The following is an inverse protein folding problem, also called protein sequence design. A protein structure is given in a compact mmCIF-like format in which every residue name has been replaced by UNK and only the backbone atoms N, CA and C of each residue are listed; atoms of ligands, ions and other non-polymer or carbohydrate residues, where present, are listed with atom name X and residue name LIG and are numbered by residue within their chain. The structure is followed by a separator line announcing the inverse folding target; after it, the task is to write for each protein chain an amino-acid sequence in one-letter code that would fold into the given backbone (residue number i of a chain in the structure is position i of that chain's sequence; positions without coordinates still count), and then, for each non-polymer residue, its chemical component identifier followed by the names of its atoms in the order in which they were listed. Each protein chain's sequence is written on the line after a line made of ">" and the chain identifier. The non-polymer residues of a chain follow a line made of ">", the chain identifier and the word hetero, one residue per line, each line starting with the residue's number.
data_IF_732638530479
#
_entry.id   IF_732638530479
#
_cell.length_a   1.000
_cell.length_b   1.000
_cell.length_c   1.000
_cell.angle_alpha   90.00
_cell.angle_beta   90.00
_cell.angle_gamma   90.00
#
_symmetry.space_group_name_H-M   'P 1'
#
loop_
_entity.id
_entity.type
_entity.pdbx_description
1 polymer ?
#
# COMPACT_ATOMS: atom_id res chain seq x y z
N UNK A 1 -9.44 -3.23 -0.96
CA UNK A 1 -8.31 -3.73 -1.14
C UNK A 1 -7.97 -3.99 0.41
N UNK A 2 -7.68 -4.77 0.92
CA UNK A 2 -7.37 -5.58 2.26
C UNK A 2 -7.38 -7.45 2.06
N UNK A 3 -7.18 -7.58 3.04
CA UNK A 3 -7.16 -8.92 3.63
C UNK A 3 -7.92 -9.30 4.52
N UNK A 4 -9.45 -10.76 3.89
CA UNK A 4 -10.17 -10.85 4.73
C UNK A 4 -9.65 -11.89 5.73
N UNK A 5 -9.92 -11.27 7.41
CA UNK A 5 -9.53 -12.84 8.30
C UNK A 5 -10.59 -13.00 9.30
N UNK A 6 -11.64 -13.04 9.07
CA UNK A 6 -12.91 -13.03 10.26
C UNK A 6 -12.46 -14.27 11.34
N UNK A 7 -11.46 -14.98 10.98
CA UNK A 7 -11.00 -15.99 12.13
C UNK A 7 -9.67 -16.29 12.27
N UNK A 8 -8.85 -16.78 13.52
CA UNK A 8 -7.73 -16.95 13.71
C UNK A 8 -6.75 -17.73 13.17
N UNK A 9 -7.74 -18.87 12.24
CA UNK A 9 -7.09 -19.64 11.33
C UNK A 9 -7.33 -19.18 9.95
N UNK A 10 -6.11 -19.57 8.85
CA UNK A 10 -6.37 -18.52 7.76
C UNK A 10 -7.05 -19.17 6.44
N UNK A 11 -7.27 -20.68 6.66
CA UNK A 11 -7.80 -21.66 5.82
C UNK A 11 -9.52 -21.52 6.14
N UNK A 12 -9.84 -21.19 7.40
CA UNK A 12 -11.15 -20.75 7.93
C UNK A 12 -11.88 -19.84 7.14
N UNK A 13 -10.69 -18.55 7.81
CA UNK A 13 -11.26 -17.35 6.74
C UNK A 13 -11.12 -17.23 5.74
N UNK A 14 -10.49 -18.16 4.79
CA UNK A 14 -10.31 -18.18 3.29
C UNK A 14 -12.11 -19.17 2.81
N UNK A 15 -12.62 -19.59 3.25
CA UNK A 15 -13.45 -20.80 3.30
C UNK A 15 -14.72 -20.08 3.42
N UNK A 16 -14.73 -19.06 4.62
CA UNK A 16 -15.89 -18.53 5.19
C UNK A 16 -16.56 -17.37 3.51
N UNK A 17 -15.45 -16.84 2.48
CA UNK A 17 -15.72 -15.68 1.31
C UNK A 17 -16.97 -16.53 0.71
N UNK A 18 -17.72 -15.11 0.08
CA UNK A 18 -18.40 -15.50 -0.80
C UNK A 18 -17.04 -15.57 -2.21
N UNK A 19 -17.34 -16.26 -3.50
CA UNK A 19 -17.03 -16.48 -4.61
C UNK A 19 -16.11 -15.09 -5.19
N UNK A 20 -17.07 -13.83 -4.98
CA UNK A 20 -16.41 -12.82 -5.48
C UNK A 20 -15.38 -12.15 -4.48
N UNK A 21 -15.67 -12.26 -3.07
CA UNK A 21 -14.42 -11.51 -2.27
C UNK A 21 -13.70 -12.75 -2.49
N UNK A 22 -13.46 -14.28 -2.37
CA UNK A 22 -12.18 -14.51 -2.85
C UNK A 22 -11.53 -14.47 -4.20
N UNK A 23 -12.57 -14.66 -4.99
CA UNK A 23 -11.59 -13.83 -6.47
C UNK A 23 -11.06 -12.92 -5.98
N UNK A 24 -10.89 -11.86 -5.37
CA UNK A 24 -10.33 -10.66 -5.08
C UNK A 24 -9.40 -10.65 -4.44
N UNK A 25 -9.55 -11.75 -3.21
CA UNK A 25 -8.05 -11.57 -1.89
C UNK A 25 -7.16 -12.21 -2.68
N UNK A 26 -7.25 -13.51 -4.03
CA UNK A 26 -5.91 -13.60 -4.64
C UNK A 26 -5.04 -12.39 -5.41
N UNK A 27 -5.91 -11.88 -5.91
CA UNK A 27 -5.37 -10.57 -6.58
C UNK A 27 -5.04 -9.38 -5.27
N UNK A 28 -5.35 -9.11 -4.55
CA UNK A 28 -5.31 -8.32 -3.49
C UNK A 28 -3.98 -8.44 -2.94
N UNK A 29 -3.81 -10.08 -2.40
CA UNK A 29 -3.04 -10.42 -1.32
C UNK A 29 -1.44 -10.69 -2.13
N UNK A 30 -1.87 -10.81 -3.14
CA UNK A 30 -0.64 -11.35 -4.68
C UNK A 30 -0.13 -9.54 -4.97
N UNK A 31 -0.92 -8.20 -4.89
CA UNK A 31 -0.50 -7.04 -4.66
C UNK A 31 0.22 -6.53 -3.84
N UNK A 32 -0.32 -6.69 -2.70
CA UNK A 32 0.37 -6.50 -1.18
C UNK A 32 1.97 -7.34 -0.95
N UNK A 33 1.49 -8.22 -1.13
CA UNK A 33 3.24 -9.47 -1.63
C UNK A 33 4.70 -8.80 -2.65
N UNK A 34 3.64 -8.30 -3.84
CA UNK A 34 4.67 -7.37 -4.97
C UNK A 34 4.83 -6.02 -3.82
N UNK A 35 4.15 -5.34 -3.43
CA UNK A 35 4.50 -4.06 -2.68
C UNK A 35 5.94 -4.30 -1.77
N UNK A 36 5.20 -4.77 -0.70
CA UNK A 36 6.11 -5.42 0.36
C UNK A 36 7.59 -5.64 0.21
N UNK A 37 7.57 -6.45 -1.00
CA UNK A 37 8.88 -7.25 -1.47
C UNK A 37 9.73 -6.13 -2.40
N UNK A 38 9.26 -5.31 -2.96
CA UNK A 38 9.51 -4.27 -3.38
C UNK A 38 9.44 -2.84 -3.26
N UNK A 39 9.90 -2.04 -1.79
CA UNK A 39 9.60 -1.23 -1.04
C UNK A 39 10.07 -0.08 -1.88
N UNK A 40 11.07 0.17 -2.37
CA UNK A 40 11.61 1.16 -3.45
C UNK A 40 10.65 1.69 -4.28
N UNK A 41 10.00 0.80 -5.18
CA UNK A 41 9.21 0.62 -6.16
C UNK A 41 7.89 1.30 -5.88
N UNK A 42 7.24 0.97 -4.71
CA UNK A 42 6.29 0.82 -4.50
C UNK A 42 5.89 1.91 -3.01
N UNK A 43 6.65 2.84 -3.12
CA UNK A 43 6.92 3.70 -2.10
C UNK A 43 5.80 4.51 -1.21
N UNK A 44 4.54 4.21 -2.05
CA UNK A 44 3.67 4.93 -1.90
C UNK A 44 2.59 4.13 -1.05
N UNK A 45 2.63 2.99 -1.08
CA UNK A 45 1.99 1.69 -0.58
C UNK A 45 2.45 1.21 0.57
N UNK A 46 3.47 1.42 1.17
CA UNK A 46 4.02 1.22 2.74
C UNK A 46 3.47 1.25 3.37
N UNK A 47 3.09 2.43 3.31
CA UNK A 47 2.38 3.21 4.74
C UNK A 47 0.65 3.09 4.87
N UNK A 48 0.36 1.92 3.75
CA UNK A 48 -1.03 1.80 4.25
C UNK A 48 -1.34 0.80 4.82
N UNK A 49 -2.39 0.69 5.32
CA UNK A 49 -3.14 -0.36 6.64
C UNK A 49 -2.64 -1.57 6.18
N UNK A 50 -2.95 -1.97 5.16
CA UNK A 50 -3.09 -3.47 4.49
C UNK A 50 -2.17 -3.98 4.17
N UNK A 51 -0.78 -2.95 3.98
CA UNK A 51 0.65 -3.17 3.20
C UNK A 51 1.04 -3.60 5.28
N UNK A 52 0.93 -2.38 6.29
CA UNK A 52 1.63 -2.26 7.57
C UNK A 52 0.75 -3.96 8.34
N UNK A 53 0.16 -4.30 8.05
CA UNK A 53 -0.57 -5.48 8.20
C UNK A 53 0.36 -6.97 8.30
N UNK A 54 0.90 -6.76 7.14
CA UNK A 54 1.97 -8.22 6.53
C UNK A 54 3.16 -7.71 6.52
N UNK A 55 3.67 -6.31 6.75
CA UNK A 55 5.34 -5.71 7.12
C UNK A 55 6.01 -6.81 7.63
N UNK A 56 6.89 -7.25 7.55
CA UNK A 56 7.74 -8.65 8.07
C UNK A 56 7.10 -10.04 8.01
N UNK A 57 5.92 -9.97 7.85
CA UNK A 57 5.35 -11.34 7.75
C UNK A 57 4.72 -11.62 6.35
N UNK A 58 6.11 -11.27 5.20
CA UNK A 58 5.57 -11.76 4.11
C UNK A 58 5.44 -13.12 3.76
N UNK A 59 5.88 -14.14 4.22
CA UNK A 59 6.15 -15.71 4.29
C UNK A 59 4.05 -16.45 4.94
N UNK A 60 3.99 -15.53 6.13
CA UNK A 60 2.41 -15.83 6.23
C UNK A 60 1.57 -14.82 5.26
N UNK A 61 1.93 -13.67 4.46
CA UNK A 61 0.84 -13.52 3.44
C UNK A 61 0.88 -14.51 2.45
N UNK A 62 2.06 -14.85 1.69
CA UNK A 62 1.95 -15.79 1.01
C UNK A 62 1.44 -17.38 1.04
N UNK A 63 1.72 -17.48 2.38
CA UNK A 63 0.38 -18.48 2.48
C UNK A 63 -1.05 -18.26 2.57
N UNK A 64 -1.26 -17.30 3.24
CA UNK A 64 -2.81 -17.34 3.21
C UNK A 64 -3.32 -16.95 1.61
N UNK A 65 -2.33 -16.32 0.89
CA UNK A 65 -2.49 -16.24 -0.41
C UNK A 65 -2.60 -17.64 -1.62
N UNK A 66 -2.09 -18.55 -0.85
CA UNK A 66 -2.38 -19.92 -1.60
C UNK A 66 -3.13 -20.25 -1.16
N UNK A 67 -3.54 -20.80 0.64
CA UNK A 67 -4.88 -20.77 0.50
C UNK A 67 -5.90 -20.19 -0.32
N UNK A 68 -6.10 -19.10 -0.82
CA UNK A 68 -6.96 -18.50 -1.33
C UNK A 68 -6.92 -18.69 -2.66
N UNK A 69 -5.77 -19.01 -3.03
CA UNK A 69 -5.71 -19.81 -4.26
C UNK A 69 -6.30 -21.22 -4.70
N UNK A 70 -5.93 -21.91 -3.61
CA UNK A 70 -6.46 -23.75 -3.13
C UNK A 70 -7.86 -23.39 -3.28
N UNK A 71 -8.30 -23.11 -1.88
CA UNK A 71 -10.32 -22.66 -2.30
C UNK A 71 -10.97 -22.42 -3.43
N UNK A 72 -10.43 -21.26 -4.32
CA UNK A 72 -10.57 -20.74 -5.74
C UNK A 72 -10.49 -22.20 -6.47
N UNK A 73 -9.64 -23.01 -6.34
CA UNK A 73 -9.58 -24.04 -7.13
C UNK A 73 -10.42 -25.10 -7.22
N UNK A 74 -10.84 -25.28 -5.47
CA UNK A 74 -11.47 -26.48 -4.92
C UNK A 74 -13.16 -26.05 -5.23
N UNK A 75 -13.59 -24.88 -5.96
CA UNK A 75 -14.48 -24.17 -5.85
C UNK A 75 -14.49 -24.11 -7.66
N UNK A 76 -13.99 -25.01 -8.20
CA UNK A 76 -14.02 -25.02 -9.49
C UNK A 76 -13.55 -24.01 -10.97
N UNK A 77 -12.52 -22.86 -10.06
CA UNK A 77 -11.85 -21.38 -10.57
C UNK A 77 -10.87 -22.40 -10.84
N UNK A 78 -10.32 -21.39 -12.09
CA UNK A 78 -8.85 -21.30 -12.72
C UNK A 78 -7.75 -20.82 -11.88
N UNK A 79 -6.68 -20.83 -11.77
CA UNK A 79 -5.17 -20.29 -11.44
C UNK A 79 -4.34 -20.25 -12.62
N UNK A 80 -5.05 -19.08 -13.41
CA UNK A 80 -4.14 -18.35 -14.49
C UNK A 80 -3.29 -17.66 -14.57
N UNK A 81 -4.04 -16.71 -13.82
CA UNK A 81 -3.30 -15.28 -13.16
C UNK A 81 -2.52 -15.43 -11.90
N UNK A 82 -3.45 -15.84 -10.82
CA UNK A 82 -2.54 -15.97 -9.13
C UNK A 82 -2.57 -17.64 -9.75
N UNK A 83 -1.18 -17.95 -9.51
CA UNK A 83 -0.61 -19.24 -9.05
C UNK A 83 0.36 -19.37 -7.81
N UNK A 84 -0.30 -19.68 -6.94
CA UNK A 84 0.73 -20.53 -5.96
C UNK A 84 2.13 -19.96 -5.88
N UNK A 85 2.86 -19.89 -4.40
CA UNK A 85 4.19 -19.40 -4.80
C UNK A 85 4.66 -20.51 -3.64
N UNK A 86 5.75 -20.79 -3.53
CA UNK A 86 6.76 -21.61 -2.58
C UNK A 86 6.92 -20.79 -1.29
N UNK A 87 6.32 -21.59 -0.26
CA UNK A 87 6.35 -20.83 0.97
C UNK A 87 7.33 -21.89 1.30
N UNK A 88 8.49 -21.29 2.60
CA UNK A 88 8.98 -22.02 3.80
C UNK A 88 8.27 -22.40 5.07
N UNK A 89 8.55 -24.11 5.06
CA UNK A 89 7.63 -25.10 5.92
C UNK A 89 7.40 -23.94 7.43
N UNK A 90 8.34 -23.39 7.90
CA UNK A 90 8.73 -22.45 8.92
C UNK A 90 8.47 -21.43 8.61
N UNK A 91 7.00 -20.67 9.33
CA UNK A 91 6.70 -19.42 8.95
C UNK A 91 6.59 -18.69 10.07
N UNK A 92 7.26 -17.76 10.29
CA UNK A 92 6.91 -16.55 11.34
C UNK A 92 5.54 -16.00 11.27
N UNK A 93 4.28 -16.41 12.31
CA UNK A 93 2.97 -16.19 12.13
C UNK A 93 2.58 -14.39 12.78
N UNK A 94 2.03 -13.88 12.64
CA UNK A 94 1.78 -12.41 12.83
C UNK A 94 1.25 -12.19 14.18
N UNK A 95 1.65 -11.80 15.34
CA UNK A 95 1.26 -11.95 16.81
C UNK A 95 -0.13 -11.60 17.10
N UNK A 96 -0.72 -10.44 16.08
CA UNK A 96 -2.13 -9.90 16.09
C UNK A 96 -2.88 -11.15 15.43
N UNK A 97 -2.68 -12.32 14.72
CA UNK A 97 -3.93 -13.52 14.15
C UNK A 97 -4.60 -13.80 14.73
N UNK A 98 -4.44 -13.92 16.26
CA UNK A 98 -5.27 -14.43 17.20
C UNK A 98 -6.55 -13.64 17.39
N UNK A 99 -6.20 -11.95 17.49
CA UNK A 99 -6.84 -11.09 17.69
C UNK A 99 -8.03 -10.75 17.78
N UNK A 100 -9.09 -11.29 18.34
CA UNK A 100 -10.83 -11.20 18.11
C UNK A 100 -11.04 -10.01 17.71
N UNK A 101 -10.18 -8.89 18.07
CA UNK A 101 -10.64 -7.02 17.96
C UNK A 101 -10.09 -7.14 16.90
N UNK A 102 -9.18 -7.31 15.96
CA UNK A 102 -8.90 -7.56 14.61
C UNK A 102 -10.10 -8.64 13.84
N UNK A 103 -10.03 -9.62 14.28
CA UNK A 103 -11.11 -10.64 12.98
C UNK A 103 -12.68 -9.99 13.28
N UNK A 104 -13.29 -9.67 14.13
CA UNK A 104 -14.44 -8.96 14.64
C UNK A 104 -14.86 -7.67 13.52
N UNK A 105 -13.80 -6.73 13.29
CA UNK A 105 -13.73 -5.66 12.25
C UNK A 105 -13.53 -6.25 10.84
N UNK A 106 -13.04 -7.42 10.46
CA UNK A 106 -13.28 -8.29 9.23
C UNK A 106 -14.68 -8.89 9.16
N UNK A 107 -15.16 -9.14 10.16
CA UNK A 107 -16.70 -9.98 10.26
C UNK A 107 -17.63 -8.40 10.09
N UNK A 108 -17.11 -7.59 10.56
CA UNK A 108 -18.50 -6.78 10.51
C UNK A 108 -18.19 -5.90 9.11
N UNK A 109 -17.19 -6.05 8.65
CA UNK A 109 -16.96 -5.14 7.33
C UNK A 109 -17.56 -6.59 6.03
N UNK A 110 -17.00 -7.33 6.46
CA UNK A 110 -17.91 -8.34 5.16
C UNK A 110 -19.51 -8.54 5.63
N UNK A 111 -19.74 -8.44 6.43
CA UNK A 111 -21.66 -8.32 6.47
C UNK A 111 -21.83 -7.51 6.44
N UNK A 112 -21.06 -5.94 6.32
CA UNK A 112 -22.00 -4.35 5.74
C UNK A 112 -21.76 -4.84 4.11
N UNK A 113 -21.00 -5.82 3.83
CA UNK A 113 -21.02 -6.04 2.11
C UNK A 113 -21.78 -6.75 1.91
N UNK A 114 -22.05 -7.81 2.67
CA UNK A 114 -22.76 -8.88 1.97
C UNK A 114 -23.99 -9.89 2.54
N UNK A 115 -24.31 -8.76 3.31
CA UNK A 115 -25.25 -9.43 4.74
C UNK A 115 -25.97 -10.63 4.56
N UNK A 116 -26.65 -11.15 3.63
CA UNK A 116 -27.52 -12.28 2.99
C UNK A 116 -26.47 -13.48 3.40
N UNK A 117 -24.92 -13.55 2.64
CA UNK A 117 -24.04 -14.28 2.79
C UNK A 117 -23.80 -14.70 4.04
N UNK A 118 -23.11 -13.35 4.60
CA UNK A 118 -22.48 -13.74 6.03
C UNK A 118 -23.04 -13.97 7.22
N UNK A 119 -24.04 -13.48 7.16
CA UNK A 119 -25.44 -13.33 8.67
C UNK A 119 -25.30 -15.23 8.88
N UNK A 120 -25.22 -16.18 7.71
CA UNK A 120 -25.39 -17.70 7.97
C UNK A 120 -24.04 -17.54 9.32
N UNK A 121 -23.02 -16.84 9.59
CA UNK A 121 -22.23 -17.30 10.54
C UNK A 121 -22.54 -16.85 11.64
N UNK A 122 -24.12 -16.30 12.30
CA UNK A 122 -24.50 -16.28 13.40
C UNK A 122 -23.56 -14.78 14.21
N UNK A 123 -22.69 -13.77 12.98
CA UNK A 123 -22.24 -12.68 13.43
C UNK A 123 -23.23 -11.52 13.37
N UNK A 124 -24.45 -11.55 12.95
CA UNK A 124 -25.32 -10.77 13.01
C UNK A 124 -25.79 -10.57 14.19
N UNK A 125 -25.69 -11.19 14.97
CA UNK A 125 -26.15 -11.30 16.24
C UNK A 125 -25.10 -10.43 17.27
N UNK A 126 -23.82 -10.77 16.91
CA UNK A 126 -22.68 -9.69 17.44
C UNK A 126 -22.55 -8.91 17.09
N UNK A 127 -22.48 -8.52 16.17
CA UNK A 127 -22.49 -7.34 15.18
C UNK A 127 -24.14 -6.67 14.31
N UNK A 128 -24.40 -5.53 15.81
CA UNK A 128 -25.60 -5.16 15.36
C UNK A 128 -25.89 -4.14 14.40
N UNK A 129 -24.62 -3.08 14.12
CA UNK A 129 -24.31 -1.95 13.58
C UNK A 129 -23.03 -2.40 12.40
N UNK A 130 -22.92 -3.20 11.33
CA UNK A 130 -22.05 -3.73 10.56
C UNK A 130 -21.55 -2.34 9.74
N UNK A 131 -20.13 -2.11 10.15
CA UNK A 131 -19.49 -0.72 9.14
C UNK A 131 -18.14 -1.34 8.79
N UNK A 132 -17.81 -0.61 7.70
CA UNK A 132 -16.54 -1.17 7.27
C UNK A 132 -15.05 0.34 8.14
N UNK A 133 -14.57 -0.30 9.18
CA UNK A 133 -14.15 0.46 9.85
C UNK A 133 -12.76 -0.77 10.56
N UNK A 134 -11.69 -1.02 9.70
CA UNK A 134 -10.91 -1.96 9.90
C UNK A 134 -9.63 -1.38 10.79
N UNK A 135 -9.41 -2.06 11.93
CA UNK A 135 -8.01 -1.94 13.26
C UNK A 135 -6.79 -2.15 12.02
N UNK A 136 -5.70 -1.58 12.27
CA UNK A 136 -4.52 -2.02 11.68
C UNK A 136 -3.40 -2.38 12.56
N UNK A 137 -2.54 -3.18 12.74
CA UNK A 137 -1.53 -3.72 13.56
C UNK A 137 -0.42 -2.45 13.21
N UNK A 138 0.24 -1.49 15.04
CA UNK A 138 0.79 -1.05 14.95
C UNK A 138 2.44 -1.68 15.70
N UNK A 139 3.47 -1.64 15.44
CA UNK A 139 4.23 -2.40 16.24
C UNK A 139 5.12 -1.37 16.92
N UNK A 140 5.38 -0.90 18.40
CA UNK A 140 6.06 -0.50 19.27
C UNK A 140 7.71 -0.74 18.87
N UNK A 141 8.39 0.15 19.58
CA UNK A 141 9.66 -0.23 19.96
C UNK A 141 9.96 -1.05 20.92
N UNK A 142 8.84 -1.53 21.64
CA UNK A 142 8.77 -2.65 23.05
C UNK A 142 8.63 -4.20 22.50
N UNK A 143 8.73 -4.35 20.90
CA UNK A 143 7.71 -5.55 20.26
C UNK A 143 7.01 -6.02 20.40
N UNK A 144 5.86 -5.23 21.36
CA UNK A 144 4.19 -5.11 21.39
C UNK A 144 3.94 -4.56 20.63
N UNK A 145 2.50 -4.64 19.82
CA UNK A 145 1.65 -4.66 18.94
C UNK A 145 0.10 -3.84 19.62
N UNK A 146 0.12 -2.98 19.15
CA UNK A 146 -1.48 -2.45 18.96
C UNK A 146 -2.35 -2.26 17.69
N UNK A 147 -3.58 -2.32 18.04
CA UNK A 147 -4.66 -2.32 16.81
C UNK A 147 -5.02 -0.95 16.78
N UNK A 148 -5.02 -0.07 16.10
CA UNK A 148 -5.60 1.50 15.71
C UNK A 148 -6.22 1.86 14.38
N UNK A 149 -7.20 2.26 15.04
CA UNK A 149 -8.25 2.50 13.33
C UNK A 149 -7.13 3.57 12.31
N UNK A 150 -7.90 3.19 11.30
CA UNK A 150 -7.22 4.15 9.77
C UNK A 150 -7.10 5.77 10.14
N UNK A 151 -7.88 6.46 11.25
CA UNK A 151 -7.59 7.93 11.42
C UNK A 151 -6.55 7.98 12.42
N UNK A 152 -5.88 7.54 13.13
CA UNK A 152 -5.05 7.45 14.14
C UNK A 152 -3.94 8.20 13.16
N UNK A 153 -3.39 7.65 12.30
CA UNK A 153 -2.20 8.08 11.36
C UNK A 153 -2.42 9.39 11.09
N UNK A 154 -3.53 9.91 10.52
CA UNK A 154 -4.00 11.20 10.00
C UNK A 154 -3.83 12.42 11.20
N UNK A 155 -4.52 11.70 12.18
CA UNK A 155 -4.55 12.54 13.58
C UNK A 155 -2.82 13.47 14.02
N UNK A 156 -1.89 11.99 14.08
CA UNK A 156 -0.71 12.07 14.27
C UNK A 156 0.76 12.59 13.74
N UNK A 157 0.00 12.73 12.48
CA UNK A 157 0.90 13.16 11.19
C UNK A 157 0.10 15.26 11.39
N UNK A 158 -0.69 15.33 12.16
CA UNK A 158 -1.29 16.67 11.90
C UNK A 158 -0.69 17.11 13.01
N UNK A 159 -0.30 16.36 14.46
CA UNK A 159 0.17 17.00 15.67
C UNK A 159 1.81 16.94 15.31
N UNK A 160 2.20 16.27 14.78
CA UNK A 160 4.06 16.07 14.48
C UNK A 160 4.14 17.07 13.83
N UNK A 161 3.18 17.99 12.33
CA UNK A 161 3.13 19.19 11.74
C UNK A 161 3.28 20.62 12.55
N UNK A 162 2.18 20.35 13.47
CA UNK A 162 2.03 21.59 14.24
C UNK A 162 3.13 21.54 15.35
N UNK A 163 3.75 20.52 15.92
CA UNK A 163 5.09 20.63 16.44
C UNK A 163 6.11 21.43 16.02
N UNK A 164 6.60 20.99 14.68
CA UNK A 164 7.31 21.36 13.74
C UNK A 164 7.47 22.67 13.26
N UNK A 165 5.74 23.16 13.21
CA UNK A 165 6.02 24.40 12.57
C UNK A 165 5.97 25.28 14.31
N UNK A 166 5.49 24.97 15.15
CA UNK A 166 5.60 25.51 16.13
C UNK A 166 7.47 25.94 16.84
N UNK A 167 8.20 24.46 16.81
CA UNK A 167 9.83 24.51 16.75
C UNK A 167 10.49 25.79 15.77
N UNK A 168 9.69 25.83 14.99
CA UNK A 168 10.32 26.75 13.51
C UNK A 168 10.16 28.11 13.85
N UNK A 169 8.66 28.38 14.75
CA UNK A 169 8.53 29.84 14.76
C UNK A 169 9.22 30.38 16.65
N UNK A 170 9.35 29.15 17.03
CA UNK A 170 10.54 29.53 18.50
C UNK A 170 12.27 29.56 18.26
N UNK A 171 12.65 29.79 16.92
CA UNK A 171 14.02 29.34 16.89
C UNK A 171 14.22 31.38 16.33
N UNK A 172 13.59 32.13 16.11
CA UNK A 172 13.80 33.70 15.89
C UNK A 172 13.87 34.69 17.05
N UNK A 173 14.32 34.20 17.93
CA UNK A 173 14.28 35.05 19.02
C UNK A 173 15.35 34.91 20.30
N UNK A 174 16.23 34.39 19.81
CA UNK A 174 17.67 35.14 20.55
C UNK A 174 18.32 35.50 19.95
N UNK A 175 18.98 36.48 19.57
CA UNK A 175 20.50 37.59 19.86
C UNK A 175 19.94 39.00 20.05
N UNK A 176 19.67 39.58 21.09
CA UNK A 176 20.04 40.64 21.35
C UNK A 176 20.57 41.12 22.58
N UNK A 177 22.24 40.81 22.72
CA UNK A 177 22.86 41.12 23.86
C UNK A 177 23.97 42.33 23.76
N UNK A 178 22.98 43.78 23.97
CA UNK A 178 23.86 44.89 23.46
C UNK A 178 24.94 44.90 24.53
N UNK A 179 26.47 44.98 24.31
CA UNK A 179 27.17 45.70 24.87
C UNK A 179 27.61 46.96 24.51
N UNK A 180 27.54 48.26 25.43
CA UNK A 180 28.04 49.34 25.22
C UNK A 180 28.89 50.01 25.09
N UNK A 181 30.13 50.36 24.43
CA UNK A 181 31.20 51.25 24.34
C UNK A 181 32.24 51.60 23.23
N UNK A 182 31.81 52.75 23.08
CA UNK A 182 32.76 53.87 22.52
C UNK A 182 33.76 53.47 21.48
N UNK A 183 33.40 54.41 20.25
CA UNK A 183 34.68 55.52 19.72
C UNK A 183 35.69 55.07 18.54
N UNK A 184 35.56 55.49 17.13
CA UNK A 184 36.04 56.30 16.96
C UNK A 184 36.11 56.52 15.08
N UNK A 185 35.94 57.35 14.79
CA UNK A 185 36.27 58.15 13.53
C UNK A 185 37.42 57.50 12.35
N UNK A 186 36.41 57.79 11.08
CA UNK A 186 37.38 58.01 9.80
C UNK A 186 36.47 57.11 8.35
N UNK A 187 36.34 58.16 7.56
CA UNK A 187 37.03 58.18 6.27
C UNK A 187 35.48 58.08 4.78
N UNK A 188 34.78 58.54 4.63
CA UNK A 188 34.57 58.58 3.16
C UNK A 188 35.72 57.85 2.23
N UNK A 189 35.42 57.05 1.01
CA UNK A 189 35.43 57.33 -0.19
C UNK A 189 34.56 56.96 -1.20
N UNK A 190 34.91 58.03 -2.21
CA UNK A 190 33.51 57.30 -3.08
C UNK A 190 34.28 56.99 -4.53
N UNK A 191 33.71 55.97 -5.67
CA UNK A 191 33.88 56.23 -6.94
C UNK A 191 33.45 55.25 -7.65
N UNK A 192 32.41 54.64 -7.88
CA UNK A 192 32.48 54.43 -9.88
C UNK A 192 33.08 53.24 -10.58
N UNK A 193 32.03 52.52 -11.15
CA UNK A 193 31.19 52.52 -12.17
C UNK A 193 32.74 51.75 -13.33
N UNK A 194 31.29 51.18 -14.52
CA UNK A 194 31.76 50.62 -15.79
C UNK A 194 32.03 48.93 -15.30
N UNK A 195 31.90 48.46 -16.41
CA UNK A 195 31.43 48.13 -17.91
C UNK A 195 31.34 46.83 -17.92
N UNK A 196 29.84 46.52 -18.35
CA UNK A 196 29.05 46.31 -19.68
C UNK A 196 29.84 44.90 -20.68
N UNK A 197 29.55 44.01 -20.95
CA UNK A 197 29.45 43.04 -21.92
C UNK A 197 28.60 41.84 -22.12
N UNK A 198 28.13 41.70 -23.14
CA UNK A 198 27.42 40.53 -23.98
C UNK A 198 28.12 39.87 -24.53
N UNK A 199 27.54 38.58 -24.50
CA UNK A 199 27.91 37.51 -25.70
C UNK A 199 27.06 36.35 -25.69
N UNK A 200 26.98 35.92 -26.85
CA UNK A 200 26.06 35.79 -27.37
C UNK A 200 26.28 33.43 -27.61
N UNK A 201 25.37 32.92 -27.50
CA UNK A 201 24.67 31.30 -28.14
C UNK A 201 25.93 30.80 -28.81
N UNK A 202 26.04 29.55 -28.99
CA UNK A 202 26.06 28.20 -30.45
C UNK A 202 25.65 27.34 -30.26
N UNK A 203 24.81 27.26 -30.65
CA UNK A 203 24.27 25.35 -31.16
C UNK A 203 25.21 24.97 -31.16
N UNK A 204 25.71 23.05 -31.47
CA UNK A 204 25.98 21.87 -32.37
C UNK A 204 24.55 21.07 -31.95
N UNK A 205 24.52 20.90 -33.26
CA UNK A 205 23.48 19.32 -33.78
C UNK A 205 24.87 18.50 -33.37
N UNK A 206 25.03 17.38 -33.35
CA UNK A 206 25.66 16.24 -34.15
C UNK A 206 24.55 14.79 -34.03
N UNK A 207 24.32 14.19 -35.43
CA UNK A 207 23.50 13.04 -36.02
C UNK A 207 24.65 11.73 -35.99
N UNK A 208 24.34 10.21 -35.41
CA UNK A 208 24.43 9.41 -36.17
C UNK A 208 23.56 8.08 -35.62
N UNK A 209 22.68 7.88 -36.85
CA UNK A 209 22.72 6.58 -37.37
C UNK A 209 23.15 5.24 -36.79
N UNK A 210 22.17 4.16 -36.70
CA UNK A 210 22.33 2.60 -36.38
C UNK A 210 20.83 2.12 -36.07
N UNK A 211 20.81 1.89 -37.52
CA UNK A 211 19.65 0.74 -37.61
C UNK A 211 19.18 -0.53 -36.85
N UNK A 212 18.06 -0.86 -36.57
CA UNK A 212 17.91 -2.87 -36.99
C UNK A 212 16.84 -2.84 -35.91
N UNK A 213 15.32 -2.75 -35.66
CA UNK A 213 14.61 -3.79 -35.52
C UNK A 213 13.23 -3.97 -36.35
N UNK A 214 13.49 -5.48 -36.61
CA UNK A 214 12.44 -6.23 -37.15
C UNK A 214 10.75 -5.94 -36.97
N UNK A 215 10.22 -5.33 -37.74
CA UNK A 215 8.52 -5.87 -37.72
C UNK A 215 8.32 -7.33 -37.77
N UNK A 216 7.93 -7.82 -37.11
CA UNK A 216 6.72 -9.56 -37.18
C UNK A 216 5.31 -8.76 -37.08
N UNK A 217 4.70 -9.08 -38.46
CA UNK A 217 3.46 -9.20 -38.48
C UNK A 217 2.70 -10.17 -37.74
N UNK A 218 2.47 -10.50 -36.50
CA UNK A 218 1.18 -10.97 -36.86
C UNK A 218 -0.48 -10.85 -37.17
N UNK A 219 -1.00 -11.53 -38.00
CA UNK A 219 -2.37 -11.39 -38.76
C UNK A 219 -3.05 -12.04 -37.75
N UNK A 220 -3.98 -11.22 -37.77
CA UNK A 220 -5.90 -11.72 -37.19
C UNK A 220 -6.33 -12.33 -38.24
N UNK A 221 -6.32 -13.73 -37.30
CA UNK A 221 -6.94 -14.63 -38.43
C UNK A 221 -8.06 -15.36 -37.42
N UNK A 222 -9.59 -14.90 -37.80
CA UNK A 222 -10.75 -15.53 -37.15
C UNK A 222 -11.37 -16.98 -37.62
N UNK A 223 -11.24 -18.17 -37.09
CA UNK A 223 -11.88 -19.16 -37.76
C UNK A 223 -13.68 -18.75 -37.45
N UNK A 224 -14.23 -18.90 -38.41
CA UNK A 224 -15.67 -19.13 -38.69
C UNK A 224 -16.62 -20.29 -38.54
N UNK A 225 -17.71 -19.73 -38.02
CA UNK A 225 -18.99 -20.10 -38.06
C UNK A 225 -19.43 -21.20 -38.44
N UNK A 226 -19.28 -22.70 -38.49
CA UNK A 226 -20.47 -23.42 -38.75
C UNK A 226 -21.72 -24.20 -38.19
N UNK A 227 -22.57 -23.65 -38.77
CA UNK A 227 -23.52 -24.66 -38.61
C UNK A 227 -23.76 -25.91 -38.71
N UNK A 228 -24.55 -26.03 -37.77
CA UNK A 228 -25.59 -27.53 -37.90
C UNK A 228 -26.61 -27.62 -37.95
N UNK A 229 -26.90 -28.20 -39.44
CA UNK A 229 -28.85 -28.41 -39.37
C UNK A 229 -29.31 -29.25 -38.26
N UNK A 230 -30.79 -29.44 -38.36
CA UNK A 230 -31.78 -30.18 -37.39
C UNK A 230 -31.89 -30.93 -38.81
N UNK A 231 -31.73 -32.19 -38.14
CA UNK A 231 -32.96 -32.85 -39.05
C UNK A 231 -33.29 -34.40 -37.74
N UNK A 232 -34.57 -34.23 -38.13
CA UNK A 232 -35.40 -35.87 -37.33
C UNK A 232 -35.73 -35.58 -35.44
#
# INVERSE_FOLDING_TARGET
>A
MITFLPSSDMAESVSMLDSKRLGNQRVEARMILRWLRNPQEYSRHQNAGYTRMWHGYENALAQYYNLCCEEWGRRGGKNIVCQPEEVPSDIEMPPWLGDDRLHRTHRSALLYKFPEHYSRFGWANEITDPKVDYLWPSFGNDAEYDLLPPGYWKENKKIARSKARKRKSGSSEISEIDEPGANSQKKRARATSGTGRQSESRKKKSASSGSGATQSRYSQRRPRRSARLSNK
#
